data_IF_292912340374
#
_entry.id   IF_292912340374
#
_cell.length_a   1.000
_cell.length_b   1.000
_cell.length_c   1.000
_cell.angle_alpha   90.00
_cell.angle_beta   90.00
_cell.angle_gamma   90.00
#
_symmetry.space_group_name_H-M   'P 1'
#
loop_
_entity.id
_entity.type
_entity.pdbx_description
1 polymer ?
#
# COMPACT_ATOMS: atom_id res chain seq x y z
N UNK A 1 7.56 -5.23 11.13
CA UNK A 1 7.06 -3.69 10.15
C UNK A 1 6.98 -3.94 8.36
N UNK A 2 6.46 -2.94 8.05
CA UNK A 2 6.04 -3.28 6.55
C UNK A 2 6.32 -1.65 6.15
N UNK A 3 6.96 -1.81 4.91
CA UNK A 3 7.62 -0.36 4.47
C UNK A 3 7.90 -0.88 2.93
N UNK A 4 7.93 0.43 2.02
CA UNK A 4 7.71 0.27 0.56
C UNK A 4 9.53 1.00 -0.24
N UNK A 5 9.87 1.47 0.56
CA UNK A 5 11.12 2.48 0.33
C UNK A 5 10.86 2.73 -0.74
N UNK A 6 9.88 3.57 -1.04
CA UNK A 6 9.29 5.06 -2.02
C UNK A 6 9.97 6.03 -1.96
N UNK A 7 11.36 6.42 -1.38
CA UNK A 7 11.76 7.07 -1.48
C UNK A 7 12.58 7.21 -2.20
N UNK A 8 12.96 5.83 -3.04
CA UNK A 8 14.05 5.39 -3.96
C UNK A 8 13.21 5.28 -5.55
N UNK A 9 11.76 4.61 -5.31
CA UNK A 9 10.85 3.86 -6.28
C UNK A 9 9.83 4.61 -6.46
N UNK A 10 9.43 5.75 -5.93
CA UNK A 10 8.25 6.41 -6.54
C UNK A 10 7.46 6.15 -5.51
N UNK A 11 5.80 6.51 -6.24
CA UNK A 11 4.66 6.46 -5.23
C UNK A 11 4.20 5.04 -4.96
N UNK A 12 4.07 4.48 -3.20
CA UNK A 12 3.82 2.95 -2.53
C UNK A 12 2.79 2.51 -3.61
N UNK A 13 1.79 3.55 -4.05
CA UNK A 13 0.44 3.05 -4.33
C UNK A 13 0.18 1.50 -4.87
N UNK A 14 1.52 1.39 -5.87
CA UNK A 14 0.60 0.09 -6.69
C UNK A 14 0.76 -1.10 -5.61
N UNK A 15 2.04 -0.91 -4.64
CA UNK A 15 2.39 -1.83 -3.62
C UNK A 15 1.50 -2.13 -2.83
N UNK A 16 0.83 -1.21 -1.98
CA UNK A 16 -0.23 -1.01 -1.14
C UNK A 16 -1.71 -1.56 -1.66
N UNK A 17 -1.98 -1.76 -3.20
CA UNK A 17 -2.89 -1.64 -3.81
C UNK A 17 -2.96 -3.55 -4.03
N UNK A 18 -1.20 -4.62 -4.51
CA UNK A 18 -1.27 -5.53 -4.69
C UNK A 18 -1.32 -6.00 -3.11
N UNK A 19 -0.99 -5.66 -2.20
CA UNK A 19 -0.90 -5.98 -0.74
C UNK A 19 -2.24 -6.15 -0.14
N UNK A 20 -3.27 -5.13 -0.59
CA UNK A 20 -4.60 -4.72 -0.88
C UNK A 20 -5.58 -6.58 -1.00
N UNK A 21 -5.20 -6.49 -1.98
CA UNK A 21 -5.43 -7.91 -3.26
C UNK A 21 -4.73 -9.36 -2.50
N UNK A 22 -3.36 -9.26 -2.55
CA UNK A 22 -3.28 -10.51 -1.83
C UNK A 22 -3.22 -11.20 -0.99
N UNK A 23 -3.82 -12.61 -0.98
CA UNK A 23 -4.01 -13.42 -0.22
C UNK A 23 -2.56 -14.70 -0.44
N UNK A 24 -2.59 -15.51 0.69
CA UNK A 24 -1.60 -16.68 -0.02
C UNK A 24 -2.67 -17.78 -0.38
N UNK A 25 -2.29 -18.05 -1.11
CA UNK A 25 -3.32 -19.35 -1.59
C UNK A 25 -3.60 -20.63 -0.17
N UNK A 26 -4.42 -21.31 -0.65
CA UNK A 26 -5.22 -22.09 0.55
C UNK A 26 -4.08 -23.42 0.11
N UNK A 27 -3.88 -23.83 -0.81
CA UNK A 27 -2.52 -25.21 -0.34
C UNK A 27 -1.27 -24.73 -0.13
N UNK A 28 -1.22 -23.70 -0.15
CA UNK A 28 0.21 -23.18 0.56
C UNK A 28 -0.20 -22.95 1.87
N UNK A 29 -0.98 -22.39 2.42
CA UNK A 29 -1.92 -21.89 4.11
C UNK A 29 -1.56 -23.16 4.88
N UNK A 30 -1.84 -24.35 4.08
CA UNK A 30 -2.42 -25.74 4.38
C UNK A 30 -0.98 -26.62 4.51
N UNK A 31 -0.57 -26.44 3.30
CA UNK A 31 1.41 -27.08 3.65
C UNK A 31 2.18 -26.28 4.48
N UNK A 32 2.25 -24.98 5.23
CA UNK A 32 2.98 -24.39 5.51
C UNK A 32 2.27 -24.04 6.80
N UNK A 33 1.22 -24.17 7.45
CA UNK A 33 0.64 -23.24 8.51
C UNK A 33 0.61 -22.08 8.26
N UNK A 34 0.65 -21.16 7.10
CA UNK A 34 0.20 -19.94 7.00
C UNK A 34 -1.48 -19.35 7.30
N UNK A 35 -0.81 -18.35 8.18
CA UNK A 35 -2.98 -18.12 8.93
C UNK A 35 -3.04 -16.89 7.22
N UNK A 36 -4.50 -17.34 7.39
CA UNK A 36 -5.43 -16.54 6.30
C UNK A 36 -5.24 -14.65 6.81
N UNK A 37 -4.42 -14.04 5.68
CA UNK A 37 -4.68 -12.69 5.93
C UNK A 37 -5.94 -11.71 5.88
N UNK A 38 -6.48 -11.86 7.29
CA UNK A 38 -7.97 -11.07 7.51
C UNK A 38 -7.55 -9.49 7.44
N UNK A 39 -8.40 -8.95 7.45
CA UNK A 39 -8.70 -7.48 7.60
C UNK A 39 -7.64 -7.30 8.94
N UNK A 40 -7.94 -7.54 9.76
CA UNK A 40 -7.34 -7.17 11.28
C UNK A 40 -5.65 -7.37 11.03
N UNK A 41 -5.57 -8.57 10.33
CA UNK A 41 -4.08 -8.65 10.11
C UNK A 41 -3.60 -7.86 9.31
N UNK A 42 -4.07 -7.62 8.47
CA UNK A 42 -3.63 -6.57 7.42
C UNK A 42 -3.60 -4.59 7.82
N UNK A 43 -4.03 -4.56 8.69
CA UNK A 43 -4.40 -3.59 9.11
C UNK A 43 -2.72 -3.54 10.49
N UNK A 44 -2.70 -4.81 11.16
CA UNK A 44 -1.51 -5.24 11.97
C UNK A 44 -0.23 -4.55 11.07
N UNK A 45 -0.50 -5.20 9.65
CA UNK A 45 0.76 -4.67 8.47
C UNK A 45 0.97 -3.79 8.39
N UNK A 46 0.10 -2.48 7.58
CA UNK A 46 0.05 -1.31 7.77
C UNK A 46 0.17 -0.32 8.61
N UNK A 47 0.26 -0.72 10.11
CA UNK A 47 0.58 0.45 10.59
C UNK A 47 0.14 0.08 12.77
N UNK A 48 -0.51 -0.82 12.81
CA UNK A 48 -0.75 -1.29 14.06
C UNK A 48 0.47 -1.83 14.56
N UNK A 49 1.28 -2.33 13.93
CA UNK A 49 2.35 -2.94 14.19
C UNK A 49 3.31 -2.14 14.85
N UNK A 50 3.50 -1.00 13.88
CA UNK A 50 4.53 -0.63 13.74
C UNK A 50 4.26 0.90 14.98
N UNK A 51 2.97 1.21 15.13
CA UNK A 51 2.77 2.20 16.06
C UNK A 51 2.71 1.55 17.73
N UNK A 52 2.60 0.44 17.64
CA UNK A 52 3.29 -0.37 19.18
C UNK A 52 4.52 -0.28 19.44
N UNK A 53 5.43 -0.07 18.22
CA UNK A 53 6.95 -0.41 18.54
C UNK A 53 7.56 0.76 18.71
N UNK A 54 6.64 2.05 17.83
CA UNK A 54 6.82 3.24 18.30
C UNK A 54 6.52 4.25 19.57
N UNK A 55 5.63 3.13 20.37
CA UNK A 55 5.01 3.59 21.40
C UNK A 55 3.50 4.88 21.20
N UNK A 56 3.58 4.67 19.90
CA UNK A 56 2.39 5.84 19.50
C UNK A 56 1.03 5.07 19.67
N UNK A 57 0.51 5.79 20.70
CA UNK A 57 -1.45 5.04 20.85
C UNK A 57 -2.51 5.95 19.73
N UNK A 58 -3.34 5.10 19.05
CA UNK A 58 -4.38 5.40 17.66
C UNK A 58 -5.11 7.04 18.59
N UNK A 59 -5.82 6.65 20.31
CA UNK A 59 -5.93 7.88 20.47
C UNK A 59 -4.96 9.31 19.93
N UNK A 60 -4.15 9.24 20.52
CA UNK A 60 -2.91 10.89 20.39
C UNK A 60 -2.47 10.64 19.02
N UNK A 61 -2.37 9.72 18.26
CA UNK A 61 -2.29 9.92 16.96
C UNK A 61 -3.00 10.83 16.16
N UNK A 62 -4.67 10.46 16.31
CA UNK A 62 -6.11 11.13 15.89
C UNK A 62 -6.07 11.64 16.58
N UNK A 63 -5.27 12.40 18.03
CA UNK A 63 -6.16 13.88 18.46
C UNK A 63 -4.80 15.03 17.68
N UNK A 64 -3.87 14.83 17.27
CA UNK A 64 -2.77 15.33 16.90
C UNK A 64 -3.31 15.28 15.43
N UNK A 65 -3.51 14.52 14.48
CA UNK A 65 -4.05 14.62 13.01
C UNK A 65 -5.05 15.38 12.43
N UNK A 66 -6.27 15.19 13.43
CA UNK A 66 -7.50 15.43 13.29
C UNK A 66 -7.98 16.48 12.41
N UNK A 67 -7.46 17.64 12.53
CA UNK A 67 -7.54 19.05 12.45
C UNK A 67 -6.45 19.44 11.72
N UNK A 68 -5.35 18.74 11.32
CA UNK A 68 -4.01 19.13 10.31
C UNK A 68 -4.69 19.00 9.08
N UNK A 69 -4.00 19.69 7.79
CA UNK A 69 -3.96 19.48 6.49
C UNK A 69 -4.12 18.33 6.02
N UNK A 70 -3.54 17.52 5.93
CA UNK A 70 -3.51 15.84 5.68
C UNK A 70 -4.99 15.67 5.68
N UNK A 71 -6.19 15.75 7.38
CA UNK A 71 -7.29 15.49 7.64
C UNK A 71 -8.16 16.30 7.18
N UNK A 72 -7.87 17.44 6.48
CA UNK A 72 -8.78 18.99 5.88
C UNK A 72 -8.55 18.04 4.16
N UNK A 73 -7.30 17.68 3.67
CA UNK A 73 -7.42 17.04 2.57
C UNK A 73 -7.85 15.52 1.87
N UNK A 74 -7.89 14.90 3.61
CA UNK A 74 -8.38 13.65 3.00
C UNK A 74 -9.99 13.76 3.29
N UNK A 75 -10.56 14.51 3.81
CA UNK A 75 -12.43 14.91 3.71
C UNK A 75 -12.39 15.18 2.49
N UNK A 76 -11.59 16.50 1.94
CA UNK A 76 -12.40 16.93 1.13
C UNK A 76 -11.88 16.26 -0.11
N UNK A 77 -11.19 15.04 -0.40
CA UNK A 77 -10.60 13.67 -1.38
C UNK A 77 -12.30 12.64 -1.38
N UNK A 78 -12.63 12.75 0.36
CA UNK A 78 -13.53 11.35 0.02
C UNK A 78 -14.76 12.37 -0.37
N UNK A 79 -15.10 14.01 -0.22
CA UNK A 79 -16.32 14.05 -0.85
C UNK A 79 -16.33 14.12 -2.33
N UNK A 80 -15.27 14.51 -3.03
CA UNK A 80 -15.08 14.30 -4.95
C UNK A 80 -13.77 12.91 -4.75
N UNK A 81 -13.72 11.74 -4.48
CA UNK A 81 -12.47 10.81 -4.92
C UNK A 81 -12.13 10.83 -6.68
N UNK A 82 -10.99 11.50 -6.59
CA UNK A 82 -10.41 11.68 -7.92
C UNK A 82 -9.27 10.55 -7.73
N UNK A 83 -9.48 9.44 -7.83
CA UNK A 83 -7.94 8.61 -7.67
C UNK A 83 -7.09 8.41 -9.45
N UNK A 84 -5.94 8.94 -8.77
CA UNK A 84 -5.02 8.96 -9.89
C UNK A 84 -3.96 7.68 -9.53
N UNK A 85 -4.77 6.65 -10.87
CA UNK A 85 -3.58 5.20 -10.60
C UNK A 85 -2.38 5.69 -11.69
N UNK A 86 -1.86 6.58 -11.41
CA UNK A 86 -0.65 6.95 -12.74
C UNK A 86 0.44 5.69 -12.09
N UNK A 87 0.56 4.30 -12.67
CA UNK A 87 1.33 3.14 -13.07
C UNK A 87 2.23 3.64 -14.13
N UNK A 88 3.46 4.16 -13.98
CA UNK A 88 4.39 4.30 -15.23
C UNK A 88 4.96 3.09 -15.55
N UNK A 89 4.93 2.57 -16.51
CA UNK A 89 5.85 2.00 -17.14
C UNK A 89 4.54 1.10 -18.35
N UNK A 90 5.01 -0.20 -19.08
CA UNK A 90 4.21 -0.68 -20.19
C UNK A 90 3.20 -1.19 -19.92
N UNK A 91 2.29 -1.18 -19.84
CA UNK A 91 0.80 -1.58 -19.20
C UNK A 91 0.13 -2.33 -20.29
N UNK A 92 0.72 -2.64 -21.45
CA UNK A 92 0.41 -4.00 -22.37
C UNK A 92 1.87 -4.68 -22.76
N UNK A 93 1.45 -6.06 -22.85
CA UNK A 93 2.78 -6.99 -23.66
C UNK A 93 3.22 -5.70 -24.94
N UNK A 94 2.84 -5.11 -25.63
CA UNK A 94 2.87 -4.59 -26.64
C UNK A 94 3.89 -3.58 -26.48
N UNK A 95 3.45 -2.39 -25.55
CA UNK A 95 4.20 -1.52 -24.83
C UNK A 95 5.62 -1.80 -23.63
N UNK A 96 5.24 -3.38 -23.18
CA UNK A 96 6.60 -4.12 -22.61
C UNK A 96 7.63 -4.18 -23.81
N UNK A 97 7.10 -4.57 -24.61
CA UNK A 97 8.00 -5.06 -25.91
C UNK A 97 9.05 -3.55 -26.77
N UNK A 98 7.91 -2.66 -27.10
CA UNK A 98 8.38 -1.44 -26.93
C UNK A 98 9.39 -0.48 -26.08
N UNK A 99 9.27 -0.74 -24.89
CA UNK A 99 10.03 -0.44 -23.68
C UNK A 99 11.45 -1.15 -23.83
N UNK A 100 11.36 -2.13 -24.24
CA UNK A 100 13.01 -3.39 -24.20
C UNK A 100 13.46 -2.48 -25.49
N UNK A 101 13.07 -2.10 -26.95
CA UNK A 101 13.41 -1.95 -27.97
C UNK A 101 14.16 -0.32 -27.45
N UNK A 102 13.72 0.62 -26.59
CA UNK A 102 14.39 1.97 -26.56
C UNK A 102 15.44 1.67 -25.71
N UNK A 103 15.51 0.58 -24.45
CA UNK A 103 16.48 0.55 -23.77
C UNK A 103 17.43 -0.93 -23.96
N UNK A 104 17.22 -1.39 -25.45
CA UNK A 104 18.56 -2.27 -25.48
C UNK A 104 19.47 -1.78 -26.84
N UNK A 105 18.93 -0.69 -27.35
CA UNK A 105 19.66 0.12 -28.37
C UNK A 105 19.80 1.65 -28.01
#
# INVERSE_FOLDING_TARGET
LWGTDSIWYGSPQDQIQAFRTFQIAPALREKHGYPEITPDLRAKIFGRNAAKVYGLSAAEVKKYTSLDSVSRERSAYLENPQPRFETYGPKTRREFLQYLKVRLG
#
